data_IF_368184497995
#
_entry.id   IF_368184497995
#
_cell.length_a   1.000
_cell.length_b   1.000
_cell.length_c   1.000
_cell.angle_alpha   90.00
_cell.angle_beta   90.00
_cell.angle_gamma   90.00
#
_symmetry.space_group_name_H-M   'P 1'
#
loop_
_entity.id
_entity.type
_entity.pdbx_description
1 polymer ?
#
# COMPACT_ATOMS: atom_id res chain seq x y z
N UNK A 1 0.84 -33.09 -17.58
CA UNK A 1 0.74 -32.49 -16.16
C UNK A 1 1.42 -30.83 -17.58
N UNK A 2 0.27 -30.25 -17.84
CA UNK A 2 0.90 -28.90 -18.53
C UNK A 2 1.27 -28.01 -17.57
N UNK A 3 2.66 -27.50 -17.94
CA UNK A 3 2.63 -26.49 -16.74
C UNK A 3 2.42 -24.81 -17.43
N UNK A 4 1.64 -24.45 -15.92
CA UNK A 4 0.79 -23.18 -16.38
C UNK A 4 1.74 -21.97 -17.31
N UNK A 5 0.99 -21.71 -18.78
CA UNK A 5 1.37 -20.88 -19.19
C UNK A 5 1.53 -20.10 -18.83
N UNK A 6 2.48 -18.81 -18.18
CA UNK A 6 2.31 -17.62 -17.52
C UNK A 6 1.47 -16.54 -19.23
N UNK A 7 2.01 -16.20 -19.81
CA UNK A 7 1.42 -16.07 -20.86
C UNK A 7 -0.21 -15.73 -20.76
N UNK A 8 -0.94 -16.06 -20.19
CA UNK A 8 -2.25 -16.24 -20.30
C UNK A 8 -2.52 -15.62 -18.72
N UNK A 9 -0.83 -15.00 -18.03
CA UNK A 9 -1.81 -14.30 -16.62
C UNK A 9 -2.05 -12.77 -16.73
N UNK A 10 -1.04 -12.02 -18.04
CA UNK A 10 -0.82 -10.77 -17.61
C UNK A 10 -2.21 -10.49 -18.94
N UNK A 11 -2.90 -11.21 -19.65
CA UNK A 11 -4.08 -10.88 -20.54
C UNK A 11 -5.44 -11.06 -19.69
N UNK A 12 -5.28 -12.20 -18.49
CA UNK A 12 -6.44 -12.10 -17.71
C UNK A 12 -5.74 -11.43 -16.41
N UNK A 13 -5.16 -10.43 -16.07
CA UNK A 13 -5.59 -9.09 -15.63
C UNK A 13 -6.08 -8.47 -16.03
N UNK A 14 -5.62 -8.12 -17.40
CA UNK A 14 -7.07 -7.33 -17.93
C UNK A 14 -8.09 -7.55 -18.27
N UNK A 15 -8.09 -8.68 -18.13
CA UNK A 15 -9.61 -9.67 -18.32
C UNK A 15 -10.31 -9.38 -17.09
N UNK A 16 -10.00 -9.65 -16.06
CA UNK A 16 -10.06 -9.57 -14.82
C UNK A 16 -11.07 -8.48 -14.53
N UNK A 17 -10.07 -7.21 -14.47
CA UNK A 17 -10.68 -5.81 -14.46
C UNK A 17 -11.42 -5.56 -15.66
N UNK A 18 -11.91 -5.81 -16.99
CA UNK A 18 -12.27 -5.62 -17.66
C UNK A 18 -13.55 -6.61 -17.38
N UNK A 19 -13.50 -7.72 -16.86
CA UNK A 19 -15.12 -8.45 -16.09
C UNK A 19 -15.49 -7.95 -15.21
N UNK A 20 -14.89 -6.96 -14.17
CA UNK A 20 -15.61 -6.12 -13.16
C UNK A 20 -16.91 -4.99 -13.83
N UNK A 21 -17.62 -6.31 -14.37
CA UNK A 21 -19.12 -5.66 -14.17
C UNK A 21 -19.55 -4.73 -13.08
N UNK A 22 -19.81 -3.68 -12.67
CA UNK A 22 -20.53 -3.29 -11.40
C UNK A 22 -21.78 -3.00 -11.87
N UNK A 23 -22.71 -4.21 -11.48
CA UNK A 23 -24.10 -4.42 -11.40
C UNK A 23 -24.41 -3.23 -11.00
N UNK A 24 -24.70 -2.33 -12.24
CA UNK A 24 -25.66 -1.25 -12.70
C UNK A 24 -27.07 -1.45 -12.00
N UNK A 25 -27.44 -0.92 -11.16
CA UNK A 25 -28.99 -0.78 -11.18
C UNK A 25 -29.79 -1.88 -11.02
N UNK A 26 -30.08 -2.34 -9.98
CA UNK A 26 -31.81 -2.39 -9.42
C UNK A 26 -32.06 -2.17 -8.34
N UNK A 27 -32.95 -1.64 -7.42
CA UNK A 27 -33.50 -1.73 -6.10
C UNK A 27 -33.41 -3.16 -5.92
N UNK A 28 -32.66 -4.06 -5.57
CA UNK A 28 -32.92 -4.88 -4.75
C UNK A 28 -34.06 -5.06 -3.84
N UNK A 29 -35.17 -5.01 -3.79
CA UNK A 29 -36.32 -6.00 -2.66
C UNK A 29 -36.33 -7.10 -3.13
N UNK A 30 -35.66 -7.15 -1.58
CA UNK A 30 -35.32 -8.83 -1.28
C UNK A 30 -36.71 -9.88 -1.49
N UNK A 31 -36.96 -10.39 -2.93
CA UNK A 31 -37.87 -11.77 -3.42
C UNK A 31 -37.20 -13.17 -2.83
N UNK A 32 -37.41 -13.60 -1.79
CA UNK A 32 -36.60 -14.65 -1.02
C UNK A 32 -36.94 -15.52 -2.08
N UNK A 33 -35.77 -16.59 -2.68
CA UNK A 33 -35.71 -17.85 -2.77
C UNK A 33 -34.15 -18.36 -2.45
N UNK A 34 -34.47 -19.80 -0.91
CA UNK A 34 -33.96 -19.69 -0.23
C UNK A 34 -32.14 -20.52 -0.91
N UNK A 35 -32.30 -20.32 -2.16
CA UNK A 35 -31.34 -21.32 -2.65
C UNK A 35 -30.24 -20.29 -3.29
N UNK A 36 -30.86 -19.18 -3.83
CA UNK A 36 -29.60 -18.37 -4.42
C UNK A 36 -28.77 -17.68 -3.34
N UNK A 37 -29.41 -17.24 -1.89
CA UNK A 37 -28.88 -16.87 -1.24
C UNK A 37 -27.91 -17.08 -0.17
N UNK A 38 -27.41 -18.56 -0.45
CA UNK A 38 -26.92 -19.43 -0.20
C UNK A 38 -25.19 -18.92 -0.88
N UNK A 39 -25.58 -19.34 -1.95
CA UNK A 39 -24.50 -18.90 -3.52
C UNK A 39 -23.94 -17.56 -3.17
N UNK A 40 -24.74 -16.60 -3.20
CA UNK A 40 -24.28 -14.99 -2.55
C UNK A 40 -23.64 -14.68 -1.62
N UNK A 41 -24.39 -15.76 -0.76
CA UNK A 41 -23.40 -15.11 0.83
C UNK A 41 -22.13 -15.44 0.70
N UNK A 42 -21.94 -17.35 0.40
CA UNK A 42 -21.04 -17.77 -0.19
C UNK A 42 -19.59 -16.54 -1.09
N UNK A 43 -20.09 -16.55 -2.00
CA UNK A 43 -19.98 -15.28 -3.15
C UNK A 43 -18.84 -14.03 -2.28
N UNK A 44 -20.21 -13.51 -1.49
CA UNK A 44 -19.47 -12.54 -0.57
C UNK A 44 -18.79 -12.61 0.57
N UNK A 45 -18.16 -13.92 0.95
CA UNK A 45 -17.30 -14.13 1.87
C UNK A 45 -15.83 -13.65 2.00
N UNK A 46 -15.22 -13.52 2.63
CA UNK A 46 -13.96 -12.45 2.26
C UNK A 46 -12.52 -13.44 1.92
N UNK A 47 -13.12 -14.68 2.23
CA UNK A 47 -12.03 -15.63 1.63
C UNK A 47 -12.16 -16.06 0.40
N UNK A 48 -13.16 -15.88 -0.07
CA UNK A 48 -13.75 -15.95 -1.71
C UNK A 48 -12.72 -14.80 -2.24
N UNK A 49 -12.59 -13.84 -2.11
CA UNK A 49 -11.49 -12.76 -2.63
C UNK A 49 -10.35 -13.42 -3.57
N UNK A 50 -9.53 -14.18 -2.52
CA UNK A 50 -8.41 -15.28 -2.71
C UNK A 50 -8.75 -16.18 -3.44
N UNK A 51 -9.80 -17.45 -3.12
CA UNK A 51 -10.41 -19.04 -3.90
C UNK A 51 -10.65 -18.57 -4.69
N UNK A 52 -11.34 -17.10 -5.25
CA UNK A 52 -11.85 -17.42 -6.75
C UNK A 52 -10.58 -16.98 -7.68
N UNK A 53 -9.92 -16.33 -7.73
CA UNK A 53 -9.20 -16.31 -8.23
C UNK A 53 -7.91 -17.50 -8.44
N UNK A 54 -7.83 -18.29 -7.42
CA UNK A 54 -7.01 -20.00 -7.57
C UNK A 54 -7.74 -20.48 -7.72
N UNK A 55 -8.96 -20.73 -7.85
CA UNK A 55 -10.37 -21.54 -8.00
C UNK A 55 -10.37 -21.65 -10.05
N UNK A 56 -10.01 -20.31 -10.50
CA UNK A 56 -10.71 -19.50 -11.98
C UNK A 56 -9.15 -20.08 -12.59
N UNK A 57 -8.25 -20.10 -11.83
CA UNK A 57 -7.06 -20.11 -12.50
C UNK A 57 -6.21 -21.58 -12.39
N UNK A 58 -6.94 -22.24 -11.74
CA UNK A 58 -6.24 -23.86 -11.28
C UNK A 58 -5.21 -23.86 -10.14
N UNK A 59 -4.73 -22.83 -9.62
CA UNK A 59 -3.65 -22.63 -8.82
C UNK A 59 -4.55 -23.87 -7.33
N UNK A 60 -3.08 -24.57 -7.00
CA UNK A 60 -2.82 -25.16 -5.92
C UNK A 60 -2.14 -24.67 -4.57
N UNK A 61 -1.12 -23.75 -4.49
CA UNK A 61 -0.51 -23.13 -3.68
C UNK A 61 -1.63 -22.38 -2.61
N UNK A 62 -0.89 -21.95 -1.67
CA UNK A 62 -1.51 -21.14 -0.46
C UNK A 62 -2.73 -19.81 -1.36
N UNK A 63 -4.03 -19.91 -0.71
CA UNK A 63 -5.10 -19.14 -1.05
C UNK A 63 -5.78 -18.10 0.04
N UNK A 64 -5.55 -17.05 0.55
CA UNK A 64 -6.22 -16.56 1.79
C UNK A 64 -6.15 -14.65 1.62
N UNK A 65 -6.92 -14.16 2.72
CA UNK A 65 -7.21 -12.72 2.62
C UNK A 65 -5.97 -12.25 3.78
N UNK A 66 -6.08 -11.51 4.01
CA UNK A 66 -4.96 -10.97 5.23
C UNK A 66 -5.79 -9.43 5.43
N UNK A 67 -6.10 -9.58 6.52
CA UNK A 67 -6.82 -7.94 7.17
C UNK A 67 -6.17 -7.52 8.58
N UNK A 68 -5.29 -6.12 7.95
CA UNK A 68 -4.32 -5.46 8.91
C UNK A 68 -4.35 -3.95 8.85
N UNK A 69 -5.69 -3.99 8.48
CA UNK A 69 -6.42 -2.79 8.15
C UNK A 69 -5.33 -1.79 6.98
N UNK A 70 -5.00 -1.01 6.96
CA UNK A 70 -4.38 -0.17 6.41
C UNK A 70 -3.28 -0.29 5.06
N UNK A 71 -3.25 -1.84 6.38
CA UNK A 71 -1.16 -2.28 5.87
C UNK A 71 -1.51 -3.62 4.94
N UNK A 72 -2.57 -3.89 5.16
CA UNK A 72 -3.30 -5.33 4.49
C UNK A 72 -2.55 -6.00 3.29
N UNK A 73 -2.40 -5.10 1.68
CA UNK A 73 -2.07 -5.25 0.70
C UNK A 73 -0.36 -5.19 0.95
N UNK A 74 0.17 -4.33 1.75
CA UNK A 74 1.79 -4.63 1.69
C UNK A 74 2.18 -5.71 2.34
N UNK A 75 1.41 -5.90 4.07
CA UNK A 75 1.47 -7.09 4.68
C UNK A 75 1.58 -8.42 3.54
N UNK A 76 0.76 -8.47 2.98
CA UNK A 76 0.32 -9.73 2.09
C UNK A 76 1.36 -10.08 0.94
N UNK A 77 2.07 -8.95 0.29
CA UNK A 77 2.94 -8.57 -0.40
C UNK A 77 4.43 -9.15 0.00
N UNK A 78 4.66 -8.63 1.53
CA UNK A 78 5.66 -9.58 2.53
C UNK A 78 5.88 -10.56 2.83
N UNK A 79 4.30 -11.81 2.74
CA UNK A 79 4.30 -12.66 3.48
C UNK A 79 4.76 -13.48 1.97
N UNK A 80 3.80 -12.96 0.98
CA UNK A 80 4.16 -13.87 -0.63
C UNK A 80 5.67 -13.46 -0.80
N UNK A 81 6.50 -12.51 -0.70
CA UNK A 81 7.93 -12.07 -1.35
C UNK A 81 8.58 -13.27 -0.04
N UNK A 82 8.32 -13.58 1.61
CA UNK A 82 9.18 -14.09 1.94
C UNK A 82 9.08 -15.72 1.96
N UNK A 83 7.47 -16.04 1.63
CA UNK A 83 7.24 -18.00 0.94
C UNK A 83 8.08 -17.74 -0.25
N UNK A 84 8.24 -16.72 -1.27
CA UNK A 84 9.39 -16.96 -2.69
C UNK A 84 10.49 -17.31 -2.19
N UNK A 85 10.86 -16.13 -1.26
CA UNK A 85 12.64 -16.67 -0.55
C UNK A 85 13.22 -17.54 -0.30
N UNK A 86 12.24 -18.67 0.79
CA UNK A 86 12.27 -19.22 1.20
C UNK A 86 12.60 -20.96 0.27
N UNK A 87 11.72 -20.46 -0.75
CA UNK A 87 11.40 -21.51 -2.10
C UNK A 87 10.01 -22.72 -1.57
N UNK A 88 8.82 -22.29 -0.72
CA UNK A 88 7.84 -22.61 -0.39
C UNK A 88 6.72 -22.69 -1.79
N UNK A 89 6.50 -21.11 -2.39
CA UNK A 89 6.26 -20.89 -3.50
C UNK A 89 7.17 -20.02 -4.59
N UNK A 90 6.83 -20.56 -6.09
CA UNK A 90 7.61 -19.93 -7.04
C UNK A 90 7.19 -18.82 -7.37
N UNK A 91 5.82 -18.47 -7.19
CA UNK A 91 4.91 -16.94 -7.69
C UNK A 91 3.80 -16.69 -6.81
N UNK A 92 3.92 -15.58 -7.02
CA UNK A 92 2.41 -15.39 -5.96
C UNK A 92 1.26 -14.39 -7.35
N UNK A 93 0.07 -14.34 -6.90
CA UNK A 93 -0.86 -13.08 -7.23
C UNK A 93 -1.49 -12.41 -5.72
N UNK A 94 -0.85 -11.45 -5.83
CA UNK A 94 -0.95 -10.04 -4.98
C UNK A 94 -2.16 -9.24 -5.19
N UNK A 95 -3.41 -8.88 -4.28
CA UNK A 95 -4.13 -7.72 -4.99
C UNK A 95 -4.63 -7.48 -3.23
N UNK A 96 -4.91 -6.03 -3.64
CA UNK A 96 -5.68 -5.61 -2.19
C UNK A 96 -6.63 -4.58 -3.25
N UNK A 97 -7.88 -4.30 -2.48
CA UNK A 97 -9.12 -3.67 -2.77
C UNK A 97 -9.97 -3.38 -1.46
N UNK A 98 -10.60 -1.92 -2.14
CA UNK A 98 -11.25 -1.10 -1.21
C UNK A 98 -12.45 -0.32 -2.01
N UNK A 99 -13.77 -0.34 -2.25
CA UNK A 99 -14.88 -0.03 -2.40
C UNK A 99 -15.78 0.94 -1.09
N UNK A 100 -16.00 2.10 -1.12
CA UNK A 100 -16.65 2.80 -0.40
C UNK A 100 -18.20 2.73 -0.41
N UNK A 101 -18.82 1.63 -0.47
CA UNK A 101 -20.27 1.34 -1.42
C UNK A 101 -21.31 1.67 -0.23
N UNK A 102 -21.02 1.97 1.13
CA UNK A 102 -21.70 2.02 2.49
C UNK A 102 -21.62 2.74 3.40
N UNK A 103 -22.39 4.28 3.03
CA UNK A 103 -22.34 5.64 3.58
C UNK A 103 -21.98 5.27 5.50
N UNK A 104 -22.52 4.13 5.67
CA UNK A 104 -22.17 3.65 7.24
C UNK A 104 -20.47 3.68 7.80
N UNK A 105 -19.80 3.32 6.64
CA UNK A 105 -18.12 3.00 7.16
C UNK A 105 -17.86 4.75 7.39
N UNK A 106 -18.02 5.39 6.16
CA UNK A 106 -17.32 6.98 6.60
C UNK A 106 -18.49 7.55 7.49
N UNK A 107 -19.76 7.30 8.18
CA UNK A 107 -20.06 7.76 9.25
C UNK A 107 -19.20 7.31 10.42
N UNK A 108 -18.61 6.11 10.68
CA UNK A 108 -17.92 5.40 11.74
C UNK A 108 -16.71 6.68 11.27
N UNK A 109 -16.03 6.26 10.64
CA UNK A 109 -14.54 6.82 10.45
C UNK A 109 -15.13 8.79 10.89
N UNK A 110 -16.18 9.24 10.45
CA UNK A 110 -16.06 10.62 10.63
C UNK A 110 -16.59 10.60 12.21
N UNK A 111 -17.18 9.82 12.91
CA UNK A 111 -17.28 10.63 14.08
C UNK A 111 -16.04 9.49 15.17
N UNK A 112 -15.00 8.99 14.52
CA UNK A 112 -13.48 8.49 14.75
C UNK A 112 -12.64 9.68 15.08
N UNK A 113 -13.26 10.59 14.29
CA UNK A 113 -12.15 11.80 13.77
C UNK A 113 -11.28 11.92 12.74
N UNK A 114 -10.93 10.71 12.33
CA UNK A 114 -9.65 10.28 10.94
C UNK A 114 -10.15 10.60 9.86
N UNK A 115 -11.41 11.38 9.15
CA UNK A 115 -11.72 11.69 8.00
C UNK A 115 -11.22 13.03 7.81
N UNK A 116 -11.16 13.41 7.11
CA UNK A 116 -10.47 15.06 6.66
C UNK A 116 -12.03 15.48 6.28
N UNK A 117 -12.54 16.77 6.83
CA UNK A 117 -13.67 17.99 6.41
C UNK A 117 -13.85 18.18 5.41
N UNK A 118 -12.59 18.20 3.84
CA UNK A 118 -12.50 18.50 3.07
C UNK A 118 -12.14 17.88 2.21
N UNK A 119 -12.35 16.34 2.24
CA UNK A 119 -12.51 15.31 1.68
C UNK A 119 -10.97 15.68 1.06
N UNK A 120 -10.15 15.81 1.37
CA UNK A 120 -8.36 16.00 0.96
C UNK A 120 -7.60 14.98 1.42
N UNK A 121 -6.29 14.02 1.50
CA UNK A 121 -5.41 13.98 1.89
C UNK A 121 -4.10 15.31 1.38
N UNK A 122 -3.81 16.14 2.20
CA UNK A 122 -3.06 16.81 2.00
C UNK A 122 -1.32 16.30 3.16
N UNK A 123 -0.78 15.82 3.07
CA UNK A 123 -0.03 14.81 3.45
C UNK A 123 1.28 15.50 3.16
N UNK A 124 1.77 15.50 4.42
CA UNK A 124 2.72 16.45 5.32
C UNK A 124 2.61 17.96 5.54
N UNK A 125 1.44 18.43 5.02
CA UNK A 125 1.00 19.86 4.93
C UNK A 125 0.64 19.88 6.50
N UNK A 126 0.37 21.49 6.95
CA UNK A 126 0.65 22.17 8.37
C UNK A 126 -1.23 21.93 8.54
N UNK A 127 -2.19 21.94 7.65
CA UNK A 127 -3.52 21.68 6.83
C UNK A 127 -4.05 20.48 7.14
N UNK A 128 -3.26 19.55 7.25
CA UNK A 128 -3.63 18.10 6.59
C UNK A 128 -4.33 17.59 8.58
N UNK A 129 -6.07 17.53 8.15
CA UNK A 129 -6.69 17.20 9.12
C UNK A 129 -7.58 16.05 9.39
N UNK A 130 -6.97 15.21 8.64
CA UNK A 130 -7.70 13.14 8.25
C UNK A 130 -7.42 12.96 6.77
N UNK A 131 -8.24 12.23 6.31
CA UNK A 131 -8.00 11.26 5.14
C UNK A 131 -9.26 11.51 4.94
N UNK A 132 -9.19 11.44 2.99
CA UNK A 132 -10.25 11.30 2.02
C UNK A 132 -10.31 9.44 2.15
N UNK A 133 -11.30 8.69 1.69
CA UNK A 133 -11.71 7.63 1.75
C UNK A 133 -11.39 7.66 0.31
N UNK A 134 -11.20 6.51 -0.58
CA UNK A 134 -10.96 6.17 -1.87
C UNK A 134 -11.22 4.42 -2.47
N UNK A 135 -11.64 4.05 -3.54
CA UNK A 135 -11.92 3.53 -4.21
C UNK A 135 -10.52 2.91 -4.54
N UNK A 136 -9.99 1.65 -4.84
CA UNK A 136 -8.95 1.21 -5.64
C UNK A 136 -9.23 -0.50 -5.21
N UNK A 137 -8.71 -0.78 -6.80
CA UNK A 137 -8.43 -2.10 -6.65
C UNK A 137 -6.99 -2.90 -7.58
N UNK A 138 -6.16 -3.41 -6.68
CA UNK A 138 -4.94 -3.45 -7.35
C UNK A 138 -4.12 -4.95 -7.52
N UNK A 139 -3.27 -5.56 -8.03
CA UNK A 139 -3.03 -6.70 -8.07
C UNK A 139 -2.08 -6.49 -8.70
N UNK A 140 -0.66 -7.31 -8.39
CA UNK A 140 0.81 -7.65 -8.64
C UNK A 140 1.01 -9.23 -8.84
N UNK A 141 1.79 -9.55 -9.73
CA UNK A 141 2.84 -10.87 -9.69
C UNK A 141 3.97 -10.71 -9.13
N UNK A 142 4.01 -11.42 -8.46
CA UNK A 142 5.73 -11.66 -7.36
C UNK A 142 6.25 -12.75 -8.32
N UNK A 143 7.29 -13.12 -8.41
CA UNK A 143 7.91 -14.44 -8.86
C UNK A 143 9.49 -13.88 -8.84
N UNK A 144 10.05 -15.46 -8.98
CA UNK A 144 11.89 -15.28 -8.87
C UNK A 144 11.87 -14.69 -9.89
N UNK A 145 13.18 -13.85 -9.76
CA UNK A 145 13.77 -13.01 -11.16
C UNK A 145 14.07 -14.00 -12.22
N UNK A 146 14.91 -15.05 -12.45
CA UNK A 146 14.74 -16.38 -13.15
C UNK A 146 13.98 -16.57 -14.07
N UNK A 147 12.40 -16.53 -13.68
CA UNK A 147 11.57 -16.96 -14.42
C UNK A 147 9.88 -15.73 -14.69
N UNK A 148 10.80 -14.72 -14.26
CA UNK A 148 10.01 -13.36 -15.12
C UNK A 148 10.34 -12.99 -16.14
N UNK A 149 9.44 -13.11 -16.55
CA UNK A 149 9.82 -12.16 -18.27
C UNK A 149 9.76 -10.66 -18.81
N UNK A 150 9.74 -9.91 -17.95
CA UNK A 150 9.84 -8.39 -17.77
C UNK A 150 9.25 -8.40 -15.80
N UNK A 151 10.69 -7.42 -15.49
CA UNK A 151 10.89 -6.76 -14.21
C UNK A 151 10.43 -5.87 -14.20
N UNK A 152 9.19 -4.80 -13.50
CA UNK A 152 9.40 -3.94 -13.44
C UNK A 152 10.29 -3.11 -11.77
N UNK A 153 10.26 -3.83 -10.96
CA UNK A 153 11.13 -3.51 -9.89
C UNK A 153 11.28 -4.84 -9.22
N UNK A 154 12.44 -5.07 -8.15
CA UNK A 154 13.05 -6.06 -7.53
C UNK A 154 13.29 -5.55 -5.84
N UNK A 155 11.91 -7.13 -5.75
CA UNK A 155 11.98 -6.41 -3.56
C UNK A 155 12.97 -6.87 -3.25
N UNK A 156 13.85 -5.76 -2.65
CA UNK A 156 15.55 -6.19 -1.61
C UNK A 156 15.27 -6.61 -0.76
N UNK A 157 13.86 -6.18 0.16
CA UNK A 157 13.33 -6.69 1.60
C UNK A 157 12.32 -6.19 1.52
N UNK A 158 11.42 -6.81 2.70
CA UNK A 158 10.07 -6.29 3.28
C UNK A 158 10.06 -7.24 4.77
N UNK A 159 9.72 -6.01 5.59
CA UNK A 159 9.35 -6.47 7.04
C UNK A 159 8.35 -5.41 7.95
N UNK A 160 7.49 -6.01 8.52
CA UNK A 160 6.37 -5.50 9.72
C UNK A 160 6.89 -5.48 10.97
N UNK A 161 6.17 -4.81 11.88
CA UNK A 161 6.11 -5.21 13.41
C UNK A 161 4.85 -4.34 13.94
N UNK A 162 4.73 -4.46 15.26
CA UNK A 162 3.63 -4.33 15.54
C UNK A 162 3.65 -3.14 16.61
N UNK A 163 2.93 -1.46 16.82
CA UNK A 163 2.76 -0.83 17.57
C UNK A 163 2.99 -1.41 19.25
N UNK A 164 2.06 -2.34 19.26
CA UNK A 164 2.59 -2.85 20.63
C UNK A 164 1.76 -1.79 21.83
N UNK A 165 1.37 -2.14 23.45
CA UNK A 165 1.08 -0.99 24.01
C UNK A 165 1.32 0.53 24.11
N UNK A 166 0.13 1.44 24.04
CA UNK A 166 0.58 2.82 23.85
C UNK A 166 -0.52 3.32 25.08
N UNK A 167 0.04 4.00 25.63
CA UNK A 167 -0.94 4.69 26.56
C UNK A 167 -2.15 5.52 26.07
N UNK A 168 -1.97 6.43 25.12
CA UNK A 168 -3.00 7.27 24.57
C UNK A 168 -3.72 6.22 23.33
N UNK A 169 -3.38 4.83 23.91
CA UNK A 169 -4.63 4.67 22.58
C UNK A 169 -3.88 3.48 21.86
N UNK A 170 -4.97 2.78 21.43
CA UNK A 170 -4.93 1.50 19.88
C UNK A 170 -4.60 2.11 18.62
N UNK A 171 -5.12 3.68 18.79
CA UNK A 171 -5.26 4.04 17.13
C UNK A 171 -4.54 5.29 16.49
N UNK A 172 -3.29 5.63 18.28
CA UNK A 172 -2.10 6.07 17.90
C UNK A 172 -1.05 6.02 17.43
N UNK A 173 -0.70 6.50 16.36
CA UNK A 173 1.02 5.99 16.08
C UNK A 173 1.87 6.11 16.89
N UNK A 174 2.78 4.52 16.96
CA UNK A 174 4.25 4.66 17.95
C UNK A 174 5.23 5.12 16.80
N UNK A 175 5.47 6.08 16.89
CA UNK A 175 6.81 6.78 16.69
C UNK A 175 8.01 5.87 16.85
N UNK A 176 8.13 5.14 18.30
CA UNK A 176 9.52 4.30 18.67
C UNK A 176 9.22 2.90 18.00
N UNK A 177 7.92 2.27 17.89
CA UNK A 177 8.25 1.45 16.72
C UNK A 177 8.56 1.37 15.39
N UNK A 178 8.13 2.38 15.15
CA UNK A 178 8.31 2.41 13.66
C UNK A 178 10.33 3.05 12.99
N UNK A 179 10.17 3.46 13.90
CA UNK A 179 12.09 3.68 13.89
C UNK A 179 12.55 2.18 14.55
N UNK A 180 11.83 1.47 15.15
CA UNK A 180 12.57 -0.03 15.30
C UNK A 180 12.53 -0.44 14.03
N UNK A 181 11.30 -0.32 13.60
CA UNK A 181 10.85 -0.92 12.13
C UNK A 181 12.16 -0.97 11.28
N UNK A 182 12.32 0.63 10.82
CA UNK A 182 13.07 0.84 9.65
C UNK A 182 14.54 0.78 10.24
N UNK A 183 15.39 0.34 11.52
CA UNK A 183 16.23 0.02 11.90
C UNK A 183 16.58 -1.34 11.65
N UNK A 184 15.54 -1.72 11.62
CA UNK A 184 16.07 -3.71 12.09
C UNK A 184 15.97 -3.98 9.96
N UNK A 185 14.58 -3.26 9.52
CA UNK A 185 14.74 -3.52 7.44
C UNK A 185 15.89 -3.36 7.41
N UNK A 186 16.71 -1.77 7.50
CA UNK A 186 18.14 -1.61 6.97
C UNK A 186 19.45 -2.14 7.85
N UNK A 187 19.01 -2.80 8.70
CA UNK A 187 20.06 -4.32 9.46
C UNK A 187 19.76 -5.20 8.53
N UNK A 188 18.94 -5.53 8.10
CA UNK A 188 18.40 -6.98 7.59
C UNK A 188 19.12 -6.75 5.82
N UNK A 189 18.95 -5.92 5.53
CA UNK A 189 18.40 -5.63 4.23
C UNK A 189 20.02 -5.26 3.61
N UNK A 190 20.72 -5.49 2.88
CA UNK A 190 22.04 -5.09 1.97
C UNK A 190 21.61 -3.95 0.72
N UNK A 191 21.30 -3.13 1.75
CA UNK A 191 21.40 -1.54 0.94
C UNK A 191 21.87 -0.44 1.88
N UNK A 192 22.71 0.17 1.38
CA UNK A 192 22.55 1.47 2.36
C UNK A 192 21.89 2.40 2.37
N UNK A 193 21.07 2.43 3.31
CA UNK A 193 19.84 3.67 3.88
C UNK A 193 19.91 4.93 3.40
N UNK A 194 21.29 5.32 3.37
CA UNK A 194 21.56 6.84 2.64
C UNK A 194 21.68 7.08 1.36
N UNK A 195 21.48 5.66 0.52
CA UNK A 195 21.75 5.68 -0.74
C UNK A 195 20.07 5.50 -1.23
N UNK A 196 19.06 5.83 -0.90
CA UNK A 196 17.41 6.06 -1.35
C UNK A 196 17.45 6.88 -1.99
N UNK A 197 17.01 7.15 -2.88
CA UNK A 197 16.40 7.97 -3.77
C UNK A 197 14.87 8.73 -3.23
N UNK A 198 14.41 8.14 -3.12
CA UNK A 198 12.88 8.58 -2.31
C UNK A 198 12.37 7.69 -1.44
N UNK A 199 11.30 8.25 -0.81
CA UNK A 199 10.58 7.28 -0.03
C UNK A 199 8.99 7.94 0.03
N UNK A 200 8.07 6.33 -0.41
CA UNK A 200 6.71 6.29 -0.41
C UNK A 200 6.25 6.38 0.73
N UNK A 201 5.71 6.95 1.44
CA UNK A 201 4.78 7.60 2.81
C UNK A 201 3.71 7.11 2.80
N UNK A 202 3.32 6.61 4.48
CA UNK A 202 1.90 6.05 4.64
C UNK A 202 1.15 8.06 4.70
N UNK A 203 1.87 8.74 5.14
CA UNK A 203 2.05 10.44 4.99
C UNK A 203 0.53 10.62 5.97
N UNK A 204 0.12 10.43 6.76
CA UNK A 204 -0.86 10.61 7.21
C UNK A 204 -0.76 11.28 8.88
N UNK A 205 0.30 10.99 9.34
CA UNK A 205 1.00 11.56 10.74
C UNK A 205 2.55 11.62 11.07
N UNK A 206 2.53 12.83 11.92
CA UNK A 206 4.07 13.41 12.19
C UNK A 206 4.96 12.10 12.50
N UNK A 207 4.29 11.26 13.56
CA UNK A 207 5.41 10.41 13.87
C UNK A 207 5.91 9.57 12.55
N UNK A 208 5.33 9.18 12.16
CA UNK A 208 6.28 8.66 10.88
C UNK A 208 7.22 9.45 9.82
N UNK A 209 6.79 10.83 9.62
CA UNK A 209 7.88 11.68 9.23
C UNK A 209 9.14 11.89 10.06
N UNK A 210 8.63 11.85 11.26
CA UNK A 210 9.92 12.00 12.22
C UNK A 210 10.71 10.46 12.35
N UNK A 211 10.01 9.48 12.68
CA UNK A 211 10.79 8.49 12.45
C UNK A 211 11.67 8.08 11.12
N UNK A 212 11.25 8.41 9.97
CA UNK A 212 12.13 8.59 8.67
C UNK A 212 12.84 9.05 8.50
N UNK A 213 13.03 11.05 9.44
CA UNK A 213 13.93 11.98 9.73
C UNK A 213 14.99 11.13 9.96
N UNK A 214 14.85 10.65 11.35
CA UNK A 214 15.39 10.27 12.33
C UNK A 214 16.43 9.24 12.18
N UNK A 215 15.66 7.65 10.88
CA UNK A 215 16.62 6.69 10.74
C UNK A 215 16.78 7.12 9.11
N UNK A 216 16.83 7.99 8.54
CA UNK A 216 17.48 7.98 7.16
C UNK A 216 17.85 9.23 6.64
N UNK A 217 17.64 10.13 7.54
CA UNK A 217 18.05 11.73 6.71
C UNK A 217 19.77 12.14 7.38
N UNK A 218 19.70 11.35 8.44
CA UNK A 218 21.18 12.66 9.06
C UNK A 218 22.55 12.45 8.45
N UNK A 219 22.71 11.53 7.72
CA UNK A 219 24.63 10.95 6.97
C UNK A 219 23.53 11.37 5.93
N UNK A 220 22.64 12.21 5.30
CA UNK A 220 22.79 12.20 4.26
C UNK A 220 23.51 13.62 3.82
N UNK A 221 23.57 14.08 2.54
CA UNK A 221 24.42 15.19 1.89
C UNK A 221 23.53 15.84 1.27
N UNK A 222 22.47 15.22 0.44
CA UNK A 222 21.22 15.95 -0.04
C UNK A 222 19.92 15.47 0.38
N UNK A 223 18.94 16.10 0.34
CA UNK A 223 17.71 15.87 1.16
C UNK A 223 17.17 14.72 0.81
N UNK A 224 16.37 14.02 1.28
CA UNK A 224 15.41 12.91 0.83
C UNK A 224 14.55 12.97 0.65
N UNK A 225 14.13 12.86 -0.93
CA UNK A 225 12.85 12.78 -1.30
C UNK A 225 11.79 12.13 -0.61
N UNK A 226 10.63 13.04 -0.08
CA UNK A 226 9.49 12.12 0.19
C UNK A 226 7.79 12.40 -0.78
N UNK A 227 7.23 11.20 -1.11
CA UNK A 227 5.74 12.15 -1.61
C UNK A 227 4.73 10.84 -0.57
N UNK A 228 3.41 10.89 -0.99
CA UNK A 228 2.14 10.29 -0.20
C UNK A 228 1.20 10.32 -1.90
N UNK A 229 1.44 9.16 -2.55
CA UNK A 229 0.35 8.71 -3.32
C UNK A 229 -1.63 9.34 -2.75
N UNK A 230 -1.41 8.97 -1.80
CA UNK A 230 -2.60 9.28 -1.14
C UNK A 230 -3.00 10.55 -1.12
N UNK A 231 -2.28 11.92 -1.21
CA UNK A 231 -2.36 13.35 -1.47
C UNK A 231 -3.24 12.97 -3.20
N UNK A 232 -2.83 12.54 -4.10
CA UNK A 232 -3.67 12.31 -5.36
C UNK A 232 -4.62 11.88 -5.61
N UNK A 233 -4.86 10.78 -4.93
CA UNK A 233 -6.08 9.44 -5.32
C UNK A 233 -6.78 9.25 -3.70
N UNK A 234 -6.49 9.82 -2.77
CA UNK A 234 -7.35 9.81 -1.59
C UNK A 234 -6.56 8.16 -0.81
N UNK A 235 -7.69 7.85 -0.12
CA UNK A 235 -6.65 6.78 1.07
C UNK A 235 -7.51 5.15 0.37
N UNK A 236 -7.42 4.73 -0.05
CA UNK A 236 -7.59 3.49 -0.17
C UNK A 236 -7.23 2.13 0.56
N UNK A 237 -7.53 2.24 1.81
CA UNK A 237 -7.84 1.55 3.11
C UNK A 237 -6.83 0.42 2.70
N UNK A 238 -7.01 -0.67 2.58
CA UNK A 238 -6.67 -2.22 2.87
C UNK A 238 -5.78 -2.30 1.04
N UNK A 239 -6.16 -1.39 0.46
CA UNK A 239 -5.45 -1.12 -1.20
C UNK A 239 -4.38 0.05 -1.14
N UNK A 240 -3.98 0.54 0.34
CA UNK A 240 -3.31 1.54 0.14
C UNK A 240 -1.94 1.08 -0.46
N UNK A 241 -1.18 0.08 0.55
CA UNK A 241 0.11 -0.67 0.01
C UNK A 241 0.40 -1.15 -2.14
N UNK A 242 -0.94 -1.64 -2.21
CA UNK A 242 -0.71 -1.97 -3.77
C UNK A 242 -0.65 -0.44 -4.56
N UNK A 243 -1.11 0.44 -4.57
CA UNK A 243 -1.18 1.93 -4.80
C UNK A 243 -0.10 2.35 -4.79
N UNK A 244 0.71 2.65 -3.67
CA UNK A 244 2.08 2.96 -3.17
C UNK A 244 2.97 1.83 -3.99
N UNK A 245 3.00 1.04 -4.16
CA UNK A 245 3.74 0.59 -5.14
C UNK A 245 3.60 0.47 -6.56
N UNK A 246 2.50 0.77 -6.92
CA UNK A 246 2.09 1.10 -8.13
C UNK A 246 2.96 2.22 -8.92
N UNK A 247 2.43 3.68 -7.37
CA UNK A 247 3.17 4.50 -8.15
C UNK A 247 4.75 4.88 -8.11
N UNK A 248 5.04 4.09 -7.46
CA UNK A 248 6.77 3.34 -7.01
C UNK A 248 6.98 2.78 -8.30
N UNK A 249 6.81 1.89 -9.09
CA UNK A 249 6.74 1.18 -10.52
C UNK A 249 6.89 2.07 -11.60
N UNK A 250 5.95 3.13 -11.52
CA UNK A 250 5.09 4.21 -12.33
C UNK A 250 6.28 4.79 -12.65
N UNK A 251 6.96 5.50 -11.29
CA UNK A 251 7.99 6.54 -10.93
C UNK A 251 9.57 5.99 -11.76
N UNK A 252 9.45 4.36 -11.56
CA UNK A 252 10.92 3.87 -11.76
C UNK A 252 10.95 3.50 -13.34
N UNK A 253 9.99 3.14 -13.95
CA UNK A 253 9.71 3.00 -15.25
C UNK A 253 9.69 3.94 -15.98
N UNK A 254 9.21 5.24 -15.59
CA UNK A 254 8.95 6.59 -16.65
C UNK A 254 10.38 7.54 -15.90
N UNK A 255 11.06 7.45 -15.09
CA UNK A 255 12.80 7.85 -14.25
C UNK A 255 12.20 8.99 -13.80
N UNK A 256 11.20 9.77 -13.31
CA UNK A 256 10.61 10.72 -12.19
C UNK A 256 9.60 10.30 -11.92
N UNK A 257 9.76 10.93 -10.54
CA UNK A 257 8.86 10.72 -9.08
C UNK A 257 7.50 11.66 -9.29
N UNK A 258 6.32 11.14 -9.49
CA UNK A 258 4.88 11.67 -9.62
C UNK A 258 4.62 13.07 -8.63
N UNK A 259 4.19 14.81 -8.80
CA UNK A 259 4.08 14.75 -7.65
C UNK A 259 3.13 14.44 -6.58
N UNK A 260 3.22 14.93 -5.26
CA UNK A 260 2.23 14.97 -4.50
C UNK A 260 1.17 16.27 -4.28
N UNK A 261 0.22 15.99 -4.36
CA UNK A 261 -1.17 17.16 -4.27
C UNK A 261 -1.12 17.73 -2.32
N UNK A 262 -1.57 19.29 -2.86
CA UNK A 262 -2.27 19.73 -1.80
C UNK A 262 -0.84 20.31 -0.40
N UNK A 263 0.49 20.04 -1.37
CA UNK A 263 1.19 20.64 -0.16
C UNK A 263 1.69 22.27 -0.36
N UNK A 264 1.63 22.78 0.42
CA UNK A 264 2.21 24.39 0.79
C UNK A 264 2.80 24.70 1.92
N UNK A 265 2.58 24.57 3.10
CA UNK A 265 3.27 24.73 4.51
C UNK A 265 3.58 23.38 4.68
N UNK A 266 5.05 23.20 5.07
CA UNK A 266 5.71 22.21 5.60
C UNK A 266 5.29 21.65 7.07
N UNK A 267 4.58 20.69 7.61
CA UNK A 267 3.70 20.34 9.31
C UNK A 267 5.34 20.97 10.29
N UNK A 268 4.54 21.82 11.21
CA UNK A 268 5.82 22.02 12.05
C UNK A 268 6.82 20.90 13.30
N UNK A 269 5.59 19.78 13.17
CA UNK A 269 5.76 18.32 14.24
C UNK A 269 7.11 17.98 13.38
N UNK A 270 7.05 17.75 11.91
CA UNK A 270 7.38 17.34 10.87
C UNK A 270 9.53 18.12 11.05
N UNK A 271 10.34 17.92 11.90
CA UNK A 271 11.11 18.24 12.10
C UNK A 271 12.44 18.24 11.04
N UNK A 272 12.43 17.23 10.12
CA UNK A 272 13.53 17.06 8.75
C UNK A 272 12.78 17.92 7.01
N UNK A 273 11.04 18.15 7.10
CA UNK A 273 11.04 18.98 6.37
C UNK A 273 11.22 20.49 6.80
N UNK A 274 10.77 21.38 8.16
CA UNK A 274 11.46 22.65 8.41
C UNK A 274 13.33 22.32 8.26
N UNK A 275 13.75 21.68 8.10
CA UNK A 275 15.18 21.17 8.49
C UNK A 275 15.86 20.87 6.75
N UNK A 276 14.44 20.78 6.01
CA UNK A 276 15.43 20.67 4.71
C UNK A 276 16.20 19.01 4.11
N UNK A 277 15.97 18.54 5.53
CA UNK A 277 16.54 17.17 5.35
C UNK A 277 15.02 16.07 4.37
N UNK A 278 14.18 16.39 4.68
CA UNK A 278 13.41 15.77 3.99
C UNK A 278 12.33 16.82 2.71
N UNK A 279 12.28 16.51 1.58
CA UNK A 279 11.61 17.37 0.85
C UNK A 279 10.33 16.51 -0.25
N UNK A 280 9.55 17.38 0.12
CA UNK A 280 8.16 16.61 -0.58
C UNK A 280 8.05 17.07 -2.15
N UNK A 281 8.38 15.58 -3.14
CA UNK A 281 7.84 16.40 -4.16
C UNK A 281 6.88 16.81 -4.89
N UNK A 282 6.65 18.42 -5.15
CA UNK A 282 5.48 19.17 -5.63
C UNK A 282 5.68 19.23 -7.14
N UNK A 283 6.83 18.77 -7.74
CA UNK A 283 6.95 18.65 -9.18
C UNK A 283 7.66 17.45 -9.62
N UNK A 284 7.19 17.73 -11.31
CA UNK A 284 7.96 16.33 -11.62
C UNK A 284 9.87 16.56 -11.59
N UNK A 285 10.09 15.58 -10.53
CA UNK A 285 11.35 15.55 -10.40
C UNK A 285 11.91 14.18 -10.69
N UNK A 286 12.98 14.24 -11.72
CA UNK A 286 13.96 12.93 -12.04
C UNK A 286 14.43 12.22 -10.61
N UNK A 287 14.74 10.93 -11.00
CA UNK A 287 15.11 10.51 -9.89
C UNK A 287 16.84 10.61 -10.21
N UNK A 288 17.41 10.96 -8.59
CA UNK A 288 18.69 11.44 -8.70
C UNK A 288 19.99 10.51 -9.07
N UNK A 289 19.73 9.44 -9.01
CA UNK A 289 20.89 8.62 -9.58
C UNK A 289 19.71 7.26 -10.64
N UNK A 290 20.82 6.48 -11.46
CA UNK A 290 20.19 5.42 -12.29
C UNK A 290 19.96 4.05 -11.41
N UNK A 291 20.00 3.94 -9.99
CA UNK A 291 19.44 2.84 -9.53
C UNK A 291 18.26 2.95 -9.23
N UNK A 292 17.08 4.06 -8.79
CA UNK A 292 16.30 4.44 -8.47
C UNK A 292 15.70 3.35 -7.68
N UNK A 293 16.54 3.34 -6.16
CA UNK A 293 16.45 2.45 -4.97
C UNK A 293 14.89 3.36 -4.21
N UNK A 294 13.48 2.90 -4.24
CA UNK A 294 12.56 3.09 -3.34
C UNK A 294 12.13 2.59 -1.99
N UNK A 295 12.31 3.24 -1.12
CA UNK A 295 12.27 2.89 0.01
C UNK A 295 10.49 2.85 0.20
N UNK A 296 9.98 2.04 0.79
CA UNK A 296 8.36 2.26 1.27
C UNK A 296 7.83 1.91 2.94
N UNK A 297 7.53 2.88 3.33
CA UNK A 297 6.85 2.89 4.61
C UNK A 297 5.43 2.68 4.75
N UNK A 298 4.58 1.79 5.32
CA UNK A 298 3.31 1.88 6.08
C UNK A 298 3.42 1.36 6.99
N UNK A 299 2.94 2.57 7.95
CA UNK A 299 2.44 2.01 9.55
C UNK A 299 1.04 1.62 9.60
N UNK A 300 1.14 0.39 10.52
CA UNK A 300 -0.02 -0.08 10.65
C UNK A 300 -1.22 0.83 11.83
N UNK A 301 -2.23 1.55 11.14
CA UNK A 301 -3.11 2.17 11.88
C UNK A 301 -4.36 1.11 12.25
N UNK A 302 -4.74 0.98 12.94
CA UNK A 302 -5.96 0.15 13.13
C UNK A 302 -6.90 1.50 13.48
N UNK A 303 -7.88 1.46 13.17
CA UNK A 303 -8.80 2.71 13.61
C UNK A 303 -9.71 1.61 13.55
N UNK A 304 -10.62 1.52 14.75
CA UNK A 304 -11.56 1.02 15.92
C UNK A 304 -12.37 2.14 15.69
#
# INVERSE_FOLDING_TARGET
>A
MDSVNFKSLQYLVHEIVSRFHILKGSSIYLDARAGENILLSARAERSMLAHRISYFLKLSGPSYVADTACSSSLYAIENAYRAIRIGEIDAAIVGGANLCLHSYVSLQFARLGVLSPDGSCKAFDEAGNGYARADAVGVLILQKSKDARRIYAQVLHAKTNCDGYKSQGITFPSGPAQVSLLNEFYEECDVDRYSLSYVEAHGTDPEEGNAIDATLTKKRKTPLLIGSTKSNIGHSEPASGICAITKCIIAMESGFVPPNNHFNTPRKEIKGLLEGRLEVVTEKIPFRDDRGLLGMELSQHIHY
#
